data_IF_721461805968
#
_entry.id   IF_721461805968
#
_cell.length_a   1.000
_cell.length_b   1.000
_cell.length_c   1.000
_cell.angle_alpha   90.00
_cell.angle_beta   90.00
_cell.angle_gamma   90.00
#
_symmetry.space_group_name_H-M   'P 1'
#
loop_
_entity.id
_entity.type
_entity.pdbx_description
1 polymer ?
#
# COMPACT_ATOMS: atom_id res chain seq x y z
N UNK A 1 -59.10 32.71 25.41
CA UNK A 1 -58.47 32.74 24.43
C UNK A 1 -57.14 32.93 24.33
N UNK A 2 -56.42 33.74 25.44
CA UNK A 2 -55.43 33.85 25.23
C UNK A 2 -54.44 32.61 26.03
N UNK A 3 -55.04 32.16 26.77
CA UNK A 3 -54.06 31.03 27.48
C UNK A 3 -54.46 29.91 26.76
N UNK A 4 -55.50 29.36 25.80
CA UNK A 4 -55.54 28.46 24.68
C UNK A 4 -54.14 28.62 23.60
N UNK A 5 -54.03 30.15 23.11
CA UNK A 5 -52.94 30.38 22.05
C UNK A 5 -51.60 30.22 22.96
N UNK A 6 -51.74 30.78 24.32
CA UNK A 6 -50.11 30.07 24.63
C UNK A 6 -49.89 28.88 24.83
N UNK A 7 -51.05 27.72 25.48
CA UNK A 7 -50.58 26.34 25.06
C UNK A 7 -50.06 26.03 23.70
N UNK A 8 -51.14 26.53 22.56
CA UNK A 8 -50.67 25.76 21.29
C UNK A 8 -49.16 26.07 20.84
N UNK A 9 -48.42 27.45 21.38
CA UNK A 9 -47.36 27.71 21.05
C UNK A 9 -46.55 27.15 21.70
N UNK A 10 -46.55 26.94 23.42
CA UNK A 10 -45.59 25.86 24.04
C UNK A 10 -45.45 24.60 23.51
N UNK A 11 -46.93 23.68 23.00
CA UNK A 11 -46.86 22.63 22.52
C UNK A 11 -45.97 22.65 21.22
N UNK A 12 -46.47 23.62 19.47
CA UNK A 12 -45.58 23.61 19.38
C UNK A 12 -43.89 23.22 19.39
N UNK A 13 -43.93 24.30 20.13
CA UNK A 13 -42.20 24.77 20.57
C UNK A 13 -41.90 22.95 21.01
N UNK A 14 -42.66 21.95 22.11
CA UNK A 14 -42.20 21.08 22.40
C UNK A 14 -41.92 20.03 20.55
N UNK A 15 -42.84 20.54 20.15
CA UNK A 15 -42.85 19.22 18.96
C UNK A 15 -41.90 19.44 18.13
N UNK A 16 -41.39 20.70 18.08
CA UNK A 16 -40.05 21.00 16.96
C UNK A 16 -38.95 20.72 17.73
N UNK A 17 -38.62 20.76 19.07
CA UNK A 17 -36.91 20.43 19.78
C UNK A 17 -37.27 18.68 19.90
N UNK A 18 -37.97 18.07 19.61
CA UNK A 18 -37.91 16.67 19.41
C UNK A 18 -37.55 16.17 17.83
N UNK A 19 -37.30 17.13 16.68
CA UNK A 19 -36.67 15.98 15.95
C UNK A 19 -34.98 16.72 15.33
N UNK A 20 -34.30 17.13 16.96
CA UNK A 20 -32.78 17.30 16.35
C UNK A 20 -32.36 15.61 16.87
N UNK A 21 -32.67 14.71 16.48
CA UNK A 21 -31.69 13.95 17.10
C UNK A 21 -30.53 13.58 15.56
N UNK A 22 -29.56 14.07 15.73
CA UNK A 22 -28.85 14.10 14.28
C UNK A 22 -28.31 12.25 14.41
N UNK A 23 -29.06 11.49 13.41
CA UNK A 23 -28.90 10.27 13.48
C UNK A 23 -27.15 10.28 13.37
N UNK A 24 -26.40 9.88 13.78
CA UNK A 24 -25.02 9.11 13.95
C UNK A 24 -25.08 7.92 12.68
N UNK A 25 -24.34 8.47 11.46
CA UNK A 25 -24.40 7.55 10.81
C UNK A 25 -22.85 6.97 10.97
N UNK A 26 -23.13 5.25 10.89
CA UNK A 26 -21.94 5.24 11.10
C UNK A 26 -21.32 4.09 10.26
N UNK A 27 -20.49 3.74 9.56
CA UNK A 27 -19.95 3.04 8.52
C UNK A 27 -18.80 2.74 8.57
N UNK A 28 -18.29 1.88 7.76
CA UNK A 28 -17.22 0.88 7.32
C UNK A 28 -16.97 0.45 6.23
N UNK A 29 -14.77 0.28 6.17
CA UNK A 29 -14.71 0.46 5.28
C UNK A 29 -13.38 -0.96 5.21
N UNK A 30 -13.39 -1.74 3.88
CA UNK A 30 -12.08 -2.55 4.13
C UNK A 30 -11.00 -1.63 3.32
N UNK A 31 -9.89 -1.46 4.37
CA UNK A 31 -8.78 -0.31 3.84
C UNK A 31 -7.98 -1.54 2.96
N UNK A 32 -7.74 -2.88 3.12
CA UNK A 32 -6.78 -3.51 3.16
C UNK A 32 -7.46 -3.97 1.57
N UNK A 33 -8.35 -4.07 1.46
CA UNK A 33 -9.11 -3.96 0.04
C UNK A 33 -9.30 -3.30 -0.80
N UNK A 34 -9.15 -2.02 -0.44
CA UNK A 34 -9.67 -0.78 -1.23
C UNK A 34 -7.81 -0.38 -2.01
N UNK A 35 -6.60 -0.33 -0.97
CA UNK A 35 -5.43 -0.93 -1.42
C UNK A 35 -5.11 -1.48 -2.40
N UNK A 36 -5.61 -2.69 -2.22
CA UNK A 36 -5.16 -4.26 -3.60
C UNK A 36 -6.06 -3.87 -4.65
N UNK A 37 -7.19 -3.68 -4.51
CA UNK A 37 -8.38 -3.66 -5.67
C UNK A 37 -8.68 -2.64 -6.51
N UNK A 38 -7.62 -1.65 -6.26
CA UNK A 38 -8.54 -0.24 -6.72
C UNK A 38 -7.30 -0.55 -8.30
N UNK A 39 -7.32 0.56 -9.14
CA UNK A 39 -6.57 0.60 -10.10
C UNK A 39 -5.04 1.37 -10.03
N UNK A 40 -4.81 2.15 -9.23
CA UNK A 40 -3.58 2.18 -8.54
C UNK A 40 -3.36 1.34 -8.11
N UNK A 41 -3.58 0.71 -7.20
CA UNK A 41 -3.05 -0.65 -6.39
C UNK A 41 -2.51 -1.94 -6.51
N UNK A 42 -3.56 -1.76 -8.03
CA UNK A 42 -3.12 -3.02 -8.89
C UNK A 42 -2.15 -2.72 -9.33
N UNK A 43 -1.45 -1.42 -10.00
CA UNK A 43 -0.76 -1.10 -11.20
C UNK A 43 0.25 -1.13 -9.99
N UNK A 44 0.60 -0.50 -8.84
CA UNK A 44 1.59 -0.67 -8.03
C UNK A 44 2.16 -2.43 -7.78
N UNK A 45 1.18 -2.95 -7.37
CA UNK A 45 1.62 -4.42 -6.88
C UNK A 45 2.28 -4.98 -8.45
N UNK A 46 1.70 -4.75 -9.41
CA UNK A 46 2.17 -5.36 -10.61
C UNK A 46 3.62 -5.29 -11.36
N UNK A 47 3.68 -3.50 -11.17
CA UNK A 47 5.42 -2.93 -11.52
C UNK A 47 6.08 -3.61 -10.16
N UNK A 48 5.92 -4.02 -8.70
CA UNK A 48 6.34 -4.20 -7.80
C UNK A 48 6.95 -5.67 -7.93
N UNK A 49 6.00 -6.68 -8.68
CA UNK A 49 6.06 -8.55 -8.55
C UNK A 49 6.88 -8.14 -9.79
N UNK A 50 6.73 -7.66 -10.85
CA UNK A 50 7.64 -7.76 -12.12
C UNK A 50 8.91 -7.12 -11.41
N UNK A 51 9.31 -6.13 -11.02
CA UNK A 51 10.61 -5.75 -10.58
C UNK A 51 11.39 -6.99 -9.28
N UNK A 52 10.43 -7.25 -8.76
CA UNK A 52 11.05 -9.03 -7.89
C UNK A 52 11.30 -9.78 -8.75
N UNK A 53 10.68 -10.34 -9.86
CA UNK A 53 11.05 -11.30 -10.26
C UNK A 53 12.18 -10.44 -11.79
N UNK A 54 12.38 -9.52 -12.17
CA UNK A 54 13.65 -9.33 -12.76
C UNK A 54 14.87 -9.53 -12.09
N UNK A 55 14.53 -8.63 -10.89
CA UNK A 55 15.96 -8.99 -9.97
C UNK A 55 16.11 -9.99 -9.40
N UNK A 56 14.98 -10.85 -8.99
CA UNK A 56 15.89 -12.31 -8.82
C UNK A 56 16.11 -13.46 -9.74
N UNK A 57 15.95 -12.78 -11.05
CA UNK A 57 16.57 -13.32 -12.24
C UNK A 57 17.96 -13.20 -12.24
N UNK A 58 17.77 -11.45 -12.51
CA UNK A 58 19.17 -10.94 -12.63
C UNK A 58 20.46 -10.95 -11.36
N UNK A 59 19.95 -11.42 -10.23
CA UNK A 59 20.83 -12.00 -9.12
C UNK A 59 21.03 -13.74 -9.27
N UNK A 60 20.23 -14.61 -9.51
CA UNK A 60 20.50 -15.90 -10.03
C UNK A 60 21.03 -16.20 -11.14
N UNK A 61 21.02 -15.45 -12.23
CA UNK A 61 22.61 -15.38 -13.23
C UNK A 61 23.70 -15.37 -12.30
N UNK A 62 23.67 -13.70 -11.97
CA UNK A 62 24.91 -13.35 -11.56
C UNK A 62 25.80 -13.89 -10.88
N UNK A 63 24.94 -14.99 -9.46
CA UNK A 63 25.36 -16.18 -8.63
C UNK A 63 25.63 -17.35 -9.16
N UNK A 64 25.37 -17.73 -10.60
CA UNK A 64 25.31 -19.03 -11.30
C UNK A 64 27.34 -18.63 -11.78
N UNK A 65 27.10 -17.15 -12.49
CA UNK A 65 28.32 -16.42 -12.76
C UNK A 65 29.72 -16.41 -12.39
N UNK A 66 29.59 -15.96 -10.92
CA UNK A 66 30.23 -16.11 -10.28
C UNK A 66 30.73 -17.80 -9.49
N UNK A 67 29.75 -18.50 -9.44
CA UNK A 67 30.00 -19.53 -8.85
C UNK A 67 30.86 -20.31 -10.02
N UNK A 68 30.43 -20.36 -11.31
CA UNK A 68 31.13 -20.58 -12.38
C UNK A 68 32.96 -19.95 -12.50
N UNK A 69 32.81 -18.85 -12.99
CA UNK A 69 34.37 -18.01 -12.11
C UNK A 69 35.23 -18.57 -11.06
N UNK A 70 34.57 -18.96 -10.16
CA UNK A 70 35.30 -19.85 -9.10
C UNK A 70 35.41 -20.97 -9.45
N UNK A 71 34.91 -21.99 -9.89
CA UNK A 71 35.15 -22.93 -10.83
C UNK A 71 36.28 -23.05 -11.22
N UNK A 72 36.17 -22.44 -12.63
CA UNK A 72 37.31 -21.63 -13.56
C UNK A 72 38.94 -21.38 -12.74
N UNK A 73 38.48 -20.62 -11.81
CA UNK A 73 39.96 -20.05 -10.70
C UNK A 73 40.36 -21.23 -10.15
N UNK A 74 39.66 -22.05 -9.30
CA UNK A 74 40.48 -23.42 -8.73
C UNK A 74 41.07 -24.46 -9.90
N UNK A 75 40.46 -24.18 -10.75
CA UNK A 75 41.00 -25.97 -11.83
C UNK A 75 42.01 -25.20 -12.52
N UNK A 76 42.33 -23.68 -12.68
CA UNK A 76 43.59 -22.73 -12.89
C UNK A 76 44.52 -22.67 -11.64
N UNK A 77 44.69 -23.53 -10.21
CA UNK A 77 45.22 -22.84 -9.03
C UNK A 77 46.60 -23.60 -9.97
N UNK A 78 46.68 -24.00 -10.28
CA UNK A 78 48.30 -25.41 -10.46
C UNK A 78 48.85 -24.73 -11.27
N UNK A 79 48.27 -24.24 -12.87
CA UNK A 79 48.99 -23.50 -14.01
C UNK A 79 49.39 -21.96 -13.84
N UNK A 80 48.90 -21.59 -12.69
CA UNK A 80 48.85 -20.04 -12.64
C UNK A 80 49.71 -19.55 -11.70
N UNK A 81 50.81 -18.82 -11.77
CA UNK A 81 52.00 -17.87 -10.39
C UNK A 81 51.26 -17.76 -9.53
N UNK A 82 51.70 -18.11 -8.37
CA UNK A 82 50.98 -17.19 -6.84
C UNK A 82 50.38 -16.33 -7.11
N UNK A 83 51.00 -15.55 -7.47
CA UNK A 83 50.80 -13.53 -7.45
C UNK A 83 49.75 -13.61 -8.81
N UNK A 84 49.61 -13.79 -9.74
CA UNK A 84 48.75 -14.19 -10.35
C UNK A 84 46.90 -14.76 -10.15
N UNK A 85 47.56 -15.84 -9.08
CA UNK A 85 46.27 -16.46 -8.42
C UNK A 85 45.67 -15.58 -7.30
N UNK A 86 46.45 -15.05 -6.79
CA UNK A 86 46.18 -13.69 -5.65
C UNK A 86 44.95 -13.04 -6.12
N UNK A 87 45.80 -12.49 -7.15
CA UNK A 87 45.23 -11.19 -7.73
C UNK A 87 43.87 -11.62 -8.37
N UNK A 88 43.97 -12.51 -8.68
CA UNK A 88 42.62 -13.27 -9.43
C UNK A 88 41.74 -13.73 -8.22
N UNK A 89 42.06 -14.11 -7.61
CA UNK A 89 41.07 -14.25 -6.07
C UNK A 89 40.54 -13.16 -5.40
N UNK A 90 41.74 -12.18 -5.36
CA UNK A 90 41.42 -10.82 -4.34
C UNK A 90 39.79 -9.98 -5.60
N UNK A 91 40.26 -9.85 -6.79
CA UNK A 91 39.42 -10.02 -7.84
C UNK A 91 37.71 -10.85 -7.59
N UNK A 92 38.05 -11.65 -7.61
CA UNK A 92 36.80 -12.31 -7.50
C UNK A 92 35.94 -12.37 -6.19
N UNK A 93 36.59 -12.35 -5.02
CA UNK A 93 36.16 -11.70 -3.62
C UNK A 93 35.25 -10.36 -3.86
N UNK A 94 36.07 -9.31 -4.14
CA UNK A 94 34.94 -8.30 -4.50
C UNK A 94 34.00 -8.39 -5.41
N UNK A 95 33.95 -9.02 -6.65
CA UNK A 95 33.01 -9.45 -7.31
C UNK A 95 31.32 -9.77 -6.01
N UNK A 96 31.99 -10.49 -5.59
CA UNK A 96 31.34 -11.30 -4.13
C UNK A 96 30.41 -10.46 -3.65
N UNK A 97 31.04 -9.52 -2.70
CA UNK A 97 31.02 -8.58 -2.10
C UNK A 97 29.82 -7.88 -2.72
N UNK A 98 30.36 -7.31 -4.12
CA UNK A 98 29.61 -6.09 -4.71
C UNK A 98 27.91 -6.59 -4.84
N UNK A 99 28.12 -8.03 -5.64
CA UNK A 99 26.93 -8.94 -5.35
C UNK A 99 25.86 -8.69 -4.40
N UNK A 100 26.67 -9.10 -3.27
CA UNK A 100 25.83 -9.11 -1.91
C UNK A 100 25.31 -8.15 -1.71
N UNK A 101 26.51 -6.48 -1.65
CA UNK A 101 26.08 -5.45 -1.37
C UNK A 101 24.27 -4.94 -2.28
N UNK A 102 24.69 -5.11 -3.60
CA UNK A 102 23.86 -4.69 -5.12
C UNK A 102 22.44 -5.38 -4.65
N UNK A 103 22.24 -7.15 -4.21
CA UNK A 103 21.38 -8.28 -3.91
C UNK A 103 20.28 -7.30 -2.60
N UNK A 104 21.29 -6.79 -1.67
CA UNK A 104 20.58 -6.16 -0.39
C UNK A 104 19.78 -5.15 -1.05
N UNK A 105 20.44 -4.03 -1.81
CA UNK A 105 20.00 -2.51 -1.98
C UNK A 105 19.14 -2.77 -2.55
N UNK A 106 18.81 -3.74 -3.73
CA UNK A 106 17.99 -4.40 -4.42
C UNK A 106 16.54 -4.84 -4.08
N UNK A 107 16.66 -5.44 -2.48
CA UNK A 107 15.56 -5.96 -1.74
C UNK A 107 15.27 -4.72 -0.96
N UNK A 108 15.81 -3.97 -0.41
CA UNK A 108 16.16 -2.47 0.45
C UNK A 108 14.72 -1.85 -0.59
N UNK A 109 15.24 -1.30 -1.95
CA UNK A 109 14.56 -0.44 -2.87
C UNK A 109 13.22 -0.65 -3.19
N UNK A 110 13.04 -2.16 -3.01
CA UNK A 110 11.55 -2.91 -3.59
C UNK A 110 10.78 -2.51 -1.86
N UNK A 111 11.03 -2.60 -1.09
CA UNK A 111 10.51 -2.84 0.39
C UNK A 111 10.37 -1.49 0.75
N UNK A 112 10.86 -0.25 0.66
CA UNK A 112 10.49 1.22 0.33
C UNK A 112 9.84 1.55 -0.44
N UNK A 113 9.80 1.32 -1.87
CA UNK A 113 8.98 1.31 -2.86
C UNK A 113 7.44 0.68 -2.80
N UNK A 114 7.25 -0.09 -1.70
CA UNK A 114 5.92 -0.53 -1.22
C UNK A 114 6.10 0.25 -0.38
N UNK A 115 6.52 0.31 0.86
CA UNK A 115 5.54 1.42 1.92
C UNK A 115 5.59 2.83 1.37
N UNK A 116 6.09 3.70 -0.07
CA UNK A 116 5.40 4.34 -0.67
C UNK A 116 4.55 5.03 -1.25
N UNK A 117 4.53 3.35 -2.14
CA UNK A 117 3.25 3.36 -2.64
C UNK A 117 2.13 3.23 -1.90
N UNK A 118 2.37 2.49 -0.75
CA UNK A 118 0.75 2.24 0.57
C UNK A 118 0.79 3.68 0.90
N UNK A 119 1.52 4.42 1.17
CA UNK A 119 1.38 5.99 1.56
C UNK A 119 1.06 6.96 1.12
N UNK A 120 0.88 6.96 -0.47
CA UNK A 120 0.31 7.36 -1.30
C UNK A 120 -1.14 7.51 -1.36
N UNK A 121 -0.89 6.18 -1.76
CA UNK A 121 -2.61 5.57 -2.04
C UNK A 121 -3.49 5.96 -0.61
N UNK A 122 -2.88 6.33 0.66
CA UNK A 122 -3.34 6.47 1.87
C UNK A 122 -3.52 8.29 2.06
N UNK A 123 -2.13 8.77 1.21
CA UNK A 123 -3.08 10.44 0.63
C UNK A 123 -3.86 10.73 -0.06
N UNK A 124 -4.48 9.68 -1.10
CA UNK A 124 -5.06 10.01 -2.26
C UNK A 124 -6.74 8.94 -1.11
N UNK A 125 -6.47 8.52 -0.39
CA UNK A 125 -7.86 8.12 -0.07
C UNK A 125 -8.49 8.78 0.88
N UNK A 126 -7.84 9.01 2.18
CA UNK A 126 -7.94 10.47 3.05
C UNK A 126 -8.64 11.66 2.88
N UNK A 127 -8.80 12.21 1.88
CA UNK A 127 -9.30 13.47 1.11
C UNK A 127 -10.87 13.23 0.49
N UNK A 128 -10.82 11.54 0.02
CA UNK A 128 -11.92 10.65 -0.24
C UNK A 128 -12.69 10.23 0.64
N UNK A 129 -12.14 9.95 1.78
CA UNK A 129 -13.57 9.50 2.88
C UNK A 129 -13.89 10.97 3.70
N UNK A 130 -12.52 12.27 3.93
CA UNK A 130 -13.30 13.38 4.43
C UNK A 130 -14.90 13.96 3.24
N UNK A 131 -14.32 14.27 2.19
CA UNK A 131 -15.13 14.74 1.29
C UNK A 131 -16.60 13.81 1.23
N UNK A 132 -16.57 12.30 1.67
CA UNK A 132 -17.40 11.13 1.31
C UNK A 132 -18.64 11.64 3.27
N UNK A 133 -17.65 11.64 3.65
CA UNK A 133 -17.72 11.56 5.46
C UNK A 133 -19.24 12.84 5.35
N UNK A 134 -18.38 13.97 5.02
CA UNK A 134 -19.47 15.39 4.74
C UNK A 134 -20.20 15.58 4.24
N UNK A 135 -20.36 14.85 2.71
CA UNK A 135 -21.31 14.77 1.87
C UNK A 135 -22.73 13.62 2.02
N UNK A 136 -22.71 12.86 3.12
CA UNK A 136 -23.46 12.00 3.48
C UNK A 136 -23.87 11.69 4.91
N UNK A 137 -23.54 12.81 5.61
CA UNK A 137 -23.25 13.36 7.02
C UNK A 137 -22.81 11.91 7.69
N UNK A 138 -21.91 11.50 7.59
CA UNK A 138 -20.92 10.30 8.05
C UNK A 138 -20.64 10.62 9.52
N UNK A 139 -20.73 9.97 10.81
CA UNK A 139 -19.85 10.53 11.79
C UNK A 139 -18.38 10.08 12.39
N UNK A 140 -18.84 8.74 11.74
CA UNK A 140 -17.45 7.72 12.13
C UNK A 140 -17.57 6.70 10.72
N UNK A 141 -15.99 6.57 10.33
CA UNK A 141 -15.80 5.26 9.63
C UNK A 141 -14.92 4.55 10.30
N UNK A 142 -15.58 3.07 10.49
CA UNK A 142 -14.22 1.95 11.05
C UNK A 142 -13.36 1.39 9.74
N UNK A 143 -12.42 0.57 10.29
CA UNK A 143 -11.74 -0.62 9.24
C UNK A 143 -12.44 -1.69 9.75
N UNK A 144 -12.86 -2.40 8.38
CA UNK A 144 -13.56 -3.68 8.60
C UNK A 144 -13.11 -4.99 9.53
N UNK A 145 -11.51 -4.84 9.55
CA UNK A 145 -10.91 -5.81 10.03
C UNK A 145 -10.63 -6.06 11.82
N UNK A 146 -12.00 -4.31 12.26
CA UNK A 146 -12.17 -4.10 13.70
C UNK A 146 -13.59 -4.58 13.89
N UNK A 147 -14.04 -5.22 12.97
CA UNK A 147 -15.72 -5.37 12.84
C UNK A 147 -16.10 -6.61 13.51
N UNK A 148 -16.39 -7.10 13.69
CA UNK A 148 -17.06 -8.44 13.56
C UNK A 148 -18.68 -9.09 13.35
N UNK A 149 -19.37 -8.01 13.15
CA UNK A 149 -20.65 -8.19 12.24
C UNK A 149 -20.81 -6.67 12.02
N UNK A 150 -21.30 -6.30 10.50
CA UNK A 150 -22.14 -5.50 10.31
C UNK A 150 -23.23 -5.23 8.74
N UNK A 151 -23.95 -4.57 8.97
CA UNK A 151 -24.97 -4.53 7.54
C UNK A 151 -24.10 -4.28 6.37
N UNK A 152 -24.33 -4.37 5.50
CA UNK A 152 -23.30 -4.63 4.02
C UNK A 152 -23.91 -3.39 3.39
N UNK A 153 -25.23 -2.43 3.41
CA UNK A 153 -25.29 -1.26 3.38
C UNK A 153 -24.47 -0.41 4.23
N UNK A 154 -23.94 -0.72 5.20
CA UNK A 154 -22.60 0.13 5.66
C UNK A 154 -21.43 0.09 5.08
N UNK A 155 -21.29 -0.62 4.39
CA UNK A 155 -20.17 -0.83 3.48
C UNK A 155 -19.45 -0.42 2.63
N UNK A 156 -18.49 1.15 3.13
CA UNK A 156 -18.12 2.01 1.54
C UNK A 156 -16.95 1.96 1.21
N UNK A 157 -16.85 0.37 0.89
CA UNK A 157 -15.51 -0.10 0.15
C UNK A 157 -15.42 0.49 -1.02
N UNK A 158 -16.48 -0.09 -1.94
CA UNK A 158 -16.65 0.16 -3.49
C UNK A 158 -17.15 1.13 -3.72
N UNK A 159 -17.51 2.31 -3.29
CA UNK A 159 -17.84 3.66 -3.24
C UNK A 159 -16.40 4.26 -3.10
N UNK A 160 -15.53 3.80 -2.15
CA UNK A 160 -14.05 4.75 -2.08
C UNK A 160 -13.56 4.42 -3.67
N UNK A 161 -13.04 2.85 -3.31
CA UNK A 161 -12.50 2.37 -4.81
C UNK A 161 -13.31 2.65 -5.99
N UNK A 162 -14.35 3.63 -6.37
CA UNK A 162 -14.63 3.91 -7.84
C UNK A 162 -14.28 5.50 -7.47
N UNK A 163 -14.15 5.93 -6.26
CA UNK A 163 -13.83 7.52 -6.14
C UNK A 163 -12.07 7.49 -6.09
N UNK A 164 -11.57 6.36 -5.87
CA UNK A 164 -10.21 6.33 -6.07
C UNK A 164 -9.27 6.26 -7.61
N UNK A 165 -10.30 5.79 -8.31
CA UNK A 165 -10.17 4.92 -9.26
C UNK A 165 -10.04 6.06 -10.42
N UNK A 166 -11.01 7.05 -10.35
CA UNK A 166 -11.15 7.95 -11.18
C UNK A 166 -9.85 9.62 -10.66
N UNK A 167 -9.41 9.80 -9.39
CA UNK A 167 -9.05 10.71 -8.96
C UNK A 167 -7.33 9.95 -8.77
N UNK A 168 -7.43 8.73 -9.17
CA UNK A 168 -5.70 7.97 -9.52
C UNK A 168 -5.85 6.70 -10.21
N UNK A 169 -6.07 6.78 -11.31
CA UNK A 169 -5.75 5.66 -12.46
C UNK A 169 -4.66 4.84 -12.41
N UNK A 170 -3.33 5.29 -11.99
CA UNK A 170 -2.58 4.65 -11.98
C UNK A 170 -1.50 5.56 -10.78
N UNK A 171 -0.49 4.12 -10.47
CA UNK A 171 0.48 5.24 -9.27
C UNK A 171 1.99 4.19 -9.69
N UNK A 172 2.71 5.10 -10.43
CA UNK A 172 4.27 5.41 -10.65
C UNK A 172 5.43 5.52 -9.51
N UNK A 173 5.63 4.16 -9.62
CA UNK A 173 6.91 4.02 -8.72
C UNK A 173 8.52 3.60 -8.87
N UNK A 174 8.59 4.57 -10.24
CA UNK A 174 9.72 5.11 -10.61
C UNK A 174 11.06 5.55 -9.79
#
# INVERSE_FOLDING_TARGET
MKYLVKFVVVTLLVLVCTYAQAEQTIVYIDMKYVLNNSKAGKSAQDYLEKSFQQNQKKFSDKEKELKKEESDLLEKKTILSKEEYAKKTDTLRKKVIDYQASRRASIDKITRQRAEARQNLLNQINPILESYSKENNITVIFDKKFLVMGDTDLDITNVVIEKLNKALPSLNLE
#
